data_IF_500254070785
#
_entry.id   IF_500254070785
#
_cell.length_a   1.000
_cell.length_b   1.000
_cell.length_c   1.000
_cell.angle_alpha   90.00
_cell.angle_beta   90.00
_cell.angle_gamma   90.00
#
_symmetry.space_group_name_H-M   'P 1'
#
loop_
_entity.id
_entity.type
_entity.pdbx_description
1 polymer ?
#
# COMPACT_ATOMS: atom_id res chain seq x y z
N UNK A 1 -8.36 4.71 -3.90
CA UNK A 1 -7.53 4.84 -5.04
C UNK A 1 -6.84 6.25 -4.76
N UNK A 2 -7.39 7.18 -4.74
CA UNK A 2 -7.02 8.59 -4.95
C UNK A 2 -5.51 8.81 -3.78
N UNK A 3 -5.77 8.36 -2.81
CA UNK A 3 -4.84 8.71 -2.08
C UNK A 3 -3.44 8.13 -2.32
N UNK A 4 -3.57 7.24 -2.76
CA UNK A 4 -2.25 6.09 -3.28
C UNK A 4 -1.94 6.47 -4.90
N UNK A 5 -2.66 7.14 -5.67
CA UNK A 5 -3.07 7.61 -6.63
C UNK A 5 -3.06 6.12 -7.65
N UNK A 6 -3.78 4.85 -7.59
CA UNK A 6 -4.38 4.13 -7.78
C UNK A 6 -5.20 4.31 -8.98
N UNK A 7 -5.04 3.70 -10.32
CA UNK A 7 -6.06 4.57 -11.40
C UNK A 7 -7.17 3.07 -11.02
N UNK A 8 -8.50 3.66 -10.95
CA UNK A 8 -9.33 2.99 -11.00
C UNK A 8 -9.86 2.32 -12.18
N UNK A 9 -10.12 1.25 -12.41
CA UNK A 9 -10.91 0.51 -13.45
C UNK A 9 -12.16 0.86 -14.19
N UNK A 10 -11.86 1.21 -15.45
CA UNK A 10 -13.17 1.70 -16.01
C UNK A 10 -14.55 1.21 -15.94
N UNK A 11 -14.13 -0.09 -15.86
CA UNK A 11 -15.99 -1.16 -16.10
C UNK A 11 -16.20 -2.00 -14.57
N UNK A 12 -15.27 -1.68 -13.47
CA UNK A 12 -15.61 -2.17 -11.91
C UNK A 12 -15.09 -0.97 -10.73
N UNK A 13 -15.77 -1.15 -10.34
CA UNK A 13 -15.87 0.46 -8.87
C UNK A 13 -14.96 -0.30 -8.20
N UNK A 14 -14.99 -1.66 -7.52
CA UNK A 14 -13.99 -1.99 -7.22
C UNK A 14 -12.51 -2.36 -7.23
N UNK A 15 -12.00 -2.31 -8.40
CA UNK A 15 -11.08 -2.71 -9.02
C UNK A 15 -9.59 -1.32 -9.08
N UNK A 16 -8.59 -1.72 -8.75
CA UNK A 16 -8.12 -0.62 -9.23
C UNK A 16 -6.37 -1.15 -9.42
N UNK A 17 -6.13 -0.10 -10.40
CA UNK A 17 -4.99 -1.29 -11.03
C UNK A 17 -3.25 -0.15 -10.14
N UNK A 18 -2.37 -1.16 -9.84
CA UNK A 18 -1.15 -0.64 -9.01
C UNK A 18 0.07 -1.07 -10.25
N UNK A 19 -0.09 -0.28 -11.35
CA UNK A 19 0.54 -0.79 -12.78
C UNK A 19 -0.09 -2.06 -13.52
N UNK A 20 0.38 -2.98 -13.64
CA UNK A 20 -0.44 -4.10 -14.05
C UNK A 20 -1.21 -4.98 -13.12
N UNK A 21 -0.86 -4.69 -11.81
CA UNK A 21 -1.58 -5.50 -11.31
C UNK A 21 -2.70 -5.21 -10.42
N UNK A 22 -3.91 -5.91 -10.78
CA UNK A 22 -5.23 -5.24 -10.37
C UNK A 22 -5.47 -5.79 -8.76
N UNK A 23 -5.79 -4.80 -7.88
CA UNK A 23 -6.23 -5.36 -6.53
C UNK A 23 -7.93 -4.89 -6.48
N UNK A 24 -8.25 -5.44 -6.26
CA UNK A 24 -10.16 -5.33 -5.59
C UNK A 24 -10.02 -5.11 -3.84
N UNK A 25 -11.15 -4.59 -4.08
CA UNK A 25 -12.15 -3.96 -2.45
C UNK A 25 -13.14 -5.31 -1.96
N UNK A 26 -12.55 -5.87 -1.40
CA UNK A 26 -13.16 -6.98 -1.15
C UNK A 26 -14.39 -6.86 0.17
N UNK A 27 -15.49 -6.73 0.03
CA UNK A 27 -16.49 -6.36 1.49
C UNK A 27 -17.12 -8.41 2.34
N UNK A 28 -16.83 -9.15 3.05
CA UNK A 28 -16.49 -10.59 3.37
C UNK A 28 -18.02 -10.21 3.93
N UNK A 29 -18.26 -9.38 4.37
CA UNK A 29 -19.68 -8.77 5.64
C UNK A 29 -21.15 -8.89 4.33
N UNK A 30 -21.17 -8.59 3.09
CA UNK A 30 -21.82 -8.89 2.30
C UNK A 30 -22.65 -10.40 2.13
N UNK A 31 -21.04 -11.31 2.37
CA UNK A 31 -21.10 -12.77 1.99
C UNK A 31 -21.87 -13.17 3.45
N UNK A 32 -21.96 -12.84 4.71
CA UNK A 32 -22.01 -13.34 6.02
C UNK A 32 -20.63 -13.52 6.69
N UNK A 33 -19.70 -13.51 6.22
CA UNK A 33 -18.50 -13.89 6.49
C UNK A 33 -18.03 -12.36 7.67
N UNK A 34 -17.04 -12.26 8.77
CA UNK A 34 -16.74 -11.22 9.47
C UNK A 34 -15.41 -10.64 8.70
N UNK A 35 -15.35 -9.28 8.82
CA UNK A 35 -14.02 -8.66 8.33
C UNK A 35 -12.87 -8.51 9.39
N UNK A 36 -11.73 -8.82 8.94
CA UNK A 36 -10.99 -9.02 9.07
C UNK A 36 -9.90 -8.34 8.45
N UNK A 37 -8.86 -7.19 9.27
CA UNK A 37 -7.87 -6.48 8.44
C UNK A 37 -6.57 -7.18 8.37
N UNK A 38 -6.21 -7.51 7.07
CA UNK A 38 -4.75 -8.14 6.92
C UNK A 38 -3.72 -7.88 7.24
N UNK A 39 -3.02 -8.23 8.50
CA UNK A 39 -2.13 -8.00 9.40
C UNK A 39 -0.91 -8.71 8.86
N UNK A 40 0.01 -8.33 9.20
CA UNK A 40 1.47 -8.92 9.09
C UNK A 40 1.93 -9.14 7.34
N UNK A 41 1.33 -9.27 6.46
CA UNK A 41 1.35 -9.52 5.27
C UNK A 41 0.90 -8.55 4.35
N UNK A 42 1.85 -7.68 4.29
CA UNK A 42 1.68 -6.23 4.04
C UNK A 42 2.06 -6.11 2.40
N UNK A 43 1.11 -5.62 1.46
CA UNK A 43 1.20 -5.32 0.19
C UNK A 43 1.84 -3.98 -0.26
N UNK A 44 3.43 -4.54 -0.63
CA UNK A 44 4.39 -3.67 -1.04
C UNK A 44 3.97 -2.97 -2.33
N UNK A 45 4.29 -1.42 -2.12
CA UNK A 45 4.10 -0.82 -3.14
C UNK A 45 5.36 -0.32 -3.72
N UNK A 46 6.14 -0.41 -4.76
CA UNK A 46 7.32 -0.05 -5.65
C UNK A 46 7.02 0.95 -5.35
N UNK A 47 8.21 2.22 -4.96
CA UNK A 47 8.31 3.63 -5.59
C UNK A 47 9.83 3.87 -5.83
N UNK A 48 9.86 5.11 -6.55
CA UNK A 48 11.60 5.29 -6.83
C UNK A 48 12.43 5.59 -5.62
N UNK A 49 11.63 6.69 -4.61
CA UNK A 49 12.10 7.10 -3.58
C UNK A 49 11.03 7.28 -2.26
N UNK A 50 11.15 6.65 -1.28
CA UNK A 50 10.58 5.40 -0.30
C UNK A 50 10.20 7.41 0.51
N UNK A 51 10.95 8.13 0.73
CA UNK A 51 10.76 9.29 1.31
C UNK A 51 10.39 10.38 0.92
N UNK A 52 10.33 10.40 -0.82
CA UNK A 52 9.49 11.34 -1.19
C UNK A 52 7.77 11.00 -1.36
N UNK A 53 7.69 9.98 -1.76
CA UNK A 53 6.63 8.98 -1.73
C UNK A 53 5.59 9.10 -0.10
N UNK A 54 6.28 9.18 0.93
CA UNK A 54 6.20 9.09 2.17
C UNK A 54 5.94 10.68 2.47
N UNK A 55 6.42 11.83 1.88
CA UNK A 55 5.98 13.16 2.02
C UNK A 55 4.83 13.23 1.69
N UNK A 56 4.71 12.70 0.28
CA UNK A 56 3.49 12.94 -0.56
C UNK A 56 2.61 12.64 0.26
N UNK A 57 1.82 10.81 0.74
CA UNK A 57 0.94 10.55 1.42
C UNK A 57 0.25 10.90 2.84
N UNK A 58 2.02 11.33 3.82
CA UNK A 58 1.59 12.24 4.95
C UNK A 58 0.54 13.63 4.91
N UNK A 59 1.16 13.92 3.46
CA UNK A 59 0.47 15.59 3.25
C UNK A 59 -1.01 15.07 2.67
N UNK A 60 -1.49 14.01 2.23
CA UNK A 60 -3.00 13.55 1.92
C UNK A 60 -3.51 12.74 3.49
N UNK A 61 -2.92 13.22 4.43
CA UNK A 61 -3.15 12.34 6.24
C UNK A 61 -3.06 10.88 6.30
N UNK A 62 -2.73 10.36 5.30
CA UNK A 62 -1.81 9.03 5.88
C UNK A 62 -0.75 9.15 6.86
N UNK A 63 -0.77 8.03 7.53
CA UNK A 63 -0.01 8.08 8.89
C UNK A 63 1.02 6.84 8.56
N UNK A 64 2.48 6.95 8.67
CA UNK A 64 3.04 5.77 9.11
C UNK A 64 3.59 5.56 10.24
N UNK A 65 3.56 4.00 10.53
CA UNK A 65 4.17 3.20 11.22
C UNK A 65 5.80 3.67 11.81
N UNK A 66 5.79 4.45 12.46
CA UNK A 66 7.65 4.71 12.73
C UNK A 66 8.37 5.64 11.45
N UNK A 67 9.48 5.49 11.63
CA UNK A 67 10.56 5.97 10.78
C UNK A 67 10.58 4.86 9.38
N UNK A 68 11.00 5.40 7.91
CA UNK A 68 11.31 4.36 7.42
C UNK A 68 12.76 3.99 7.23
N UNK A 69 12.58 2.33 7.20
CA UNK A 69 13.49 1.40 7.60
C UNK A 69 14.66 1.38 6.49
N UNK A 70 15.71 1.52 7.00
CA UNK A 70 16.77 1.22 5.89
C UNK A 70 17.71 -0.58 6.35
N UNK A 71 17.02 -1.55 5.67
CA UNK A 71 17.60 -2.87 5.70
C UNK A 71 19.06 -3.01 4.83
N UNK A 72 19.30 -2.35 4.72
CA UNK A 72 20.85 -2.49 4.38
C UNK A 72 20.62 -2.70 2.58
N UNK A 73 19.71 -3.12 2.01
CA UNK A 73 19.53 -3.62 1.00
C UNK A 73 18.00 -2.47 0.09
N UNK A 74 17.13 -2.34 1.23
CA UNK A 74 16.05 -1.85 0.21
C UNK A 74 15.71 -0.96 1.35
N UNK A 75 14.80 0.23 1.36
CA UNK A 75 14.11 0.76 2.25
C UNK A 75 12.43 0.63 2.27
N UNK A 76 12.15 0.92 3.72
CA UNK A 76 10.79 0.55 3.40
C UNK A 76 10.12 1.47 4.81
N UNK A 77 8.77 1.77 4.12
CA UNK A 77 7.95 2.60 5.26
C UNK A 77 6.48 2.00 5.35
N UNK A 78 6.27 1.13 6.61
CA UNK A 78 4.80 1.16 7.06
C UNK A 78 3.93 1.97 7.41
N UNK A 79 2.13 1.43 6.68
CA UNK A 79 1.40 2.36 7.25
C UNK A 79 0.20 1.03 7.36
N UNK A 80 -0.95 2.08 7.46
CA UNK A 80 -2.01 1.17 7.43
C UNK A 80 -3.13 1.47 6.47
N UNK A 81 -4.09 1.21 6.04
CA UNK A 81 -5.49 2.07 5.57
C UNK A 81 -6.34 2.41 6.25
N UNK A 82 -7.41 2.61 6.18
CA UNK A 82 -8.58 2.99 6.98
C UNK A 82 -9.08 2.24 7.38
N UNK A 83 -9.47 0.64 7.00
CA UNK A 83 -9.98 -0.45 7.31
C UNK A 83 -9.08 -1.11 8.37
N UNK A 84 -7.45 -0.64 8.68
CA UNK A 84 -6.64 -1.32 9.31
C UNK A 84 -6.02 -2.58 8.24
N UNK A 85 -5.85 -2.48 7.06
CA UNK A 85 -5.23 -3.69 6.34
C UNK A 85 -3.68 -2.94 6.16
N UNK A 86 -2.92 -3.73 6.18
CA UNK A 86 -1.28 -3.25 6.38
C UNK A 86 -0.74 -3.46 4.73
N UNK A 87 -0.05 -1.93 4.85
CA UNK A 87 0.25 -1.36 3.52
C UNK A 87 1.82 -0.90 3.86
N UNK A 88 2.75 -1.30 2.78
CA UNK A 88 3.93 -0.36 2.70
C UNK A 88 4.39 0.34 1.41
N UNK A 89 5.17 1.20 1.62
CA UNK A 89 6.42 1.29 0.52
C UNK A 89 7.56 1.46 0.46
N UNK A 90 7.88 0.34 -0.64
CA UNK A 90 9.44 -0.36 -0.59
C UNK A 90 10.31 -0.22 -1.77
N UNK A 91 11.38 0.53 -1.57
CA UNK A 91 12.25 0.37 -3.06
C UNK A 91 13.83 -0.53 -2.33
N UNK A 92 14.25 -1.39 -3.40
CA UNK A 92 15.48 -1.90 -2.97
C UNK A 92 16.43 -1.17 -4.16
N UNK A 93 17.28 -0.78 -3.28
CA UNK A 93 18.69 0.30 -4.30
C UNK A 93 19.45 -0.75 -4.61
N UNK A 94 19.94 -2.07 -4.15
CA UNK A 94 20.62 -3.12 -4.07
C UNK A 94 20.74 -3.80 -5.17
N UNK A 95 21.71 -4.12 -6.05
CA UNK A 95 21.20 -5.14 -7.04
C UNK A 95 20.88 -6.50 -6.57
N UNK A 96 20.66 -7.15 -7.55
CA UNK A 96 20.24 -9.19 -7.47
C UNK A 96 21.57 -9.61 -7.49
N UNK A 97 22.11 -10.38 -6.60
CA UNK A 97 23.14 -11.21 -7.05
C UNK A 97 22.99 -12.75 -8.04
#
# INVERSE_FOLDING_TARGET
>A
GETLGLRRDEHRDLEFWAGETCLNIWEPERFGEEFRPQKGAHLAFHVDDVERARRELEAKGVKFDGETLDTGVCFMANFTDPDGNDLMLHHRYAPYE
#
